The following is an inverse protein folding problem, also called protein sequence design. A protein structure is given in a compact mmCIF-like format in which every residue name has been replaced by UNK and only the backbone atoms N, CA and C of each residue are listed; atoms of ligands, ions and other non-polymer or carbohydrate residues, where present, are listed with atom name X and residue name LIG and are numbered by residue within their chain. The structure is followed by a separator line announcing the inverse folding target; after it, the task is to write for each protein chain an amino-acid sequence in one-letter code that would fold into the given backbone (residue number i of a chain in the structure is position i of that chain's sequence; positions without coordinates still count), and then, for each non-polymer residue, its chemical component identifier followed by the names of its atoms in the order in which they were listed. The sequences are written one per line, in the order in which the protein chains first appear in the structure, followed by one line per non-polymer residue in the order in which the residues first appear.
data_IF_514882256417
#
_entry.id   IF_514882256417
#
_cell.length_a   1.000
_cell.length_b   1.000
_cell.length_c   1.000
_cell.angle_alpha   90.00
_cell.angle_beta   90.00
_cell.angle_gamma   90.00
#
_symmetry.space_group_name_H-M   'P 1'
#
loop_
_entity.id
_entity.type
_entity.pdbx_description
1 polymer ?
#
# COMPACT_ATOMS: atom_id res chain seq x y z
N UNK A 1 25.74 4.01 12.12
CA UNK A 1 25.17 3.39 10.98
C UNK A 1 26.21 4.17 9.40
N UNK A 2 26.91 3.83 8.76
CA UNK A 2 27.65 4.36 7.96
C UNK A 2 26.93 4.31 6.61
N UNK A 3 27.05 5.70 5.98
CA UNK A 3 26.24 6.29 4.46
C UNK A 3 25.95 4.86 3.54
N UNK A 4 27.08 3.97 3.43
CA UNK A 4 26.79 2.88 2.65
C UNK A 4 25.64 1.95 3.05
N UNK A 5 25.58 1.78 4.41
CA UNK A 5 24.79 0.73 4.89
C UNK A 5 22.93 1.34 5.05
N UNK A 6 23.12 2.71 5.24
CA UNK A 6 22.11 3.24 4.77
C UNK A 6 21.16 2.97 3.70
N UNK A 7 21.87 3.47 2.98
CA UNK A 7 21.85 3.03 1.56
C UNK A 7 21.45 1.73 0.60
N UNK A 8 21.69 1.11 1.55
CA UNK A 8 22.09 -0.71 1.20
C UNK A 8 20.43 -1.24 1.86
N UNK A 9 20.05 -0.34 3.05
CA UNK A 9 18.95 -0.49 3.48
C UNK A 9 17.94 -0.24 3.12
N UNK A 10 17.59 0.82 2.36
CA UNK A 10 17.12 1.79 2.00
C UNK A 10 16.56 1.01 0.22
N UNK A 11 17.51 0.35 -0.28
CA UNK A 11 17.51 -0.13 -1.58
C UNK A 11 16.71 -1.68 -1.04
N UNK A 12 17.16 -2.10 0.00
CA UNK A 12 16.53 -3.48 0.10
C UNK A 12 15.21 -3.03 0.53
N UNK A 13 14.35 -2.06 1.25
CA UNK A 13 13.13 -2.01 1.20
C UNK A 13 12.57 -1.55 0.64
N UNK A 14 13.28 -0.67 -0.36
CA UNK A 14 12.58 -0.62 -1.70
C UNK A 14 12.02 -1.95 -2.88
N UNK A 15 12.70 -2.63 -2.70
CA UNK A 15 13.00 -3.59 -3.11
C UNK A 15 11.37 -4.90 -2.55
N UNK A 16 11.80 -4.89 -1.17
CA UNK A 16 10.84 -5.78 -0.77
C UNK A 16 9.32 -5.03 -0.90
N UNK A 17 8.45 -3.83 -0.94
CA UNK A 17 8.04 -3.11 -1.19
C UNK A 17 7.21 -3.38 -2.71
N UNK A 18 8.05 -3.34 -3.65
CA UNK A 18 7.60 -3.43 -5.21
C UNK A 18 7.46 -4.90 -4.90
N UNK A 19 8.70 -6.00 -4.44
CA UNK A 19 8.08 -7.28 -4.78
C UNK A 19 6.63 -7.62 -3.88
N UNK A 20 6.14 -6.96 -2.98
CA UNK A 20 4.51 -7.14 -2.57
C UNK A 20 3.57 -6.41 -2.98
N UNK A 21 3.92 -5.47 -4.16
CA UNK A 21 3.31 -5.14 -5.07
C UNK A 21 3.22 -5.47 -6.29
N UNK A 22 4.17 -6.38 -6.75
CA UNK A 22 3.95 -7.76 -7.94
C UNK A 22 3.56 -9.28 -7.25
N UNK A 23 3.56 -9.10 -6.11
CA UNK A 23 2.49 -10.37 -5.39
C UNK A 23 0.97 -10.03 -5.48
N UNK A 24 1.06 -8.84 -5.18
CA UNK A 24 -0.69 -8.10 -4.96
C UNK A 24 -0.90 -8.50 -6.35
N UNK A 25 -0.51 -7.79 -7.42
CA UNK A 25 -0.72 -7.51 -9.02
C UNK A 25 -0.99 -9.09 -9.39
N UNK A 26 0.27 -9.89 -9.44
CA UNK A 26 0.26 -11.37 -9.81
C UNK A 26 -1.42 -12.01 -9.29
N UNK A 27 -1.39 -12.07 -8.14
CA UNK A 27 -2.67 -13.07 -7.22
C UNK A 27 -4.03 -11.79 -7.82
N UNK A 28 -4.00 -10.31 -7.77
CA UNK A 28 -5.05 -10.09 -7.88
C UNK A 28 -5.44 -10.24 -9.45
N UNK A 29 -4.86 -10.18 -10.19
CA UNK A 29 -4.81 -11.03 -12.11
C UNK A 29 -5.11 -12.40 -11.83
N UNK A 30 -4.98 -12.90 -11.24
CA UNK A 30 -5.32 -14.91 -10.75
C UNK A 30 -6.53 -14.89 -10.50
N UNK A 31 -6.92 -14.13 -9.50
CA UNK A 31 -8.23 -14.19 -8.72
C UNK A 31 -9.12 -13.18 -9.47
N UNK A 32 -8.81 -12.59 -10.42
CA UNK A 32 -9.35 -11.37 -11.21
C UNK A 32 -9.96 -10.49 -10.20
N UNK A 33 -9.72 -10.01 -9.26
CA UNK A 33 -10.39 -8.50 -8.24
C UNK A 33 -9.65 -8.92 -7.09
N UNK A 34 -10.29 -8.27 -5.70
CA UNK A 34 -10.01 -8.54 -4.47
C UNK A 34 -11.19 -8.03 -3.58
N UNK A 35 -10.92 -8.72 -2.44
CA UNK A 35 -11.91 -8.70 -1.47
C UNK A 35 -12.41 -6.69 -0.59
N UNK A 36 -11.60 -6.11 -1.38
CA UNK A 36 -11.63 -4.59 -1.00
C UNK A 36 -12.63 -3.95 -1.68
N UNK A 37 -12.77 -4.36 -3.33
CA UNK A 37 -13.74 -3.97 -4.33
C UNK A 37 -15.01 -4.86 -4.25
N UNK A 38 -15.02 -5.89 -3.09
CA UNK A 38 -16.14 -7.03 -3.37
C UNK A 38 -17.17 -6.54 -2.19
N UNK A 39 -17.46 -7.82 -1.49
CA UNK A 39 -19.03 -7.91 -1.05
C UNK A 39 -18.96 -8.94 -0.22
N UNK A 40 -19.38 -9.08 1.25
CA UNK A 40 -20.21 -10.39 1.61
C UNK A 40 -21.77 -10.22 1.79
N UNK A 41 -22.75 -11.29 0.96
CA UNK A 41 -23.57 -11.23 0.93
C UNK A 41 -24.06 -12.71 1.30
N UNK A 42 -25.46 -12.87 2.32
CA UNK A 42 -26.14 -14.12 2.63
C UNK A 42 -25.07 -15.43 3.08
N UNK A 43 -24.15 -14.90 3.54
CA UNK A 43 -22.71 -15.89 4.24
C UNK A 43 -21.74 -15.91 2.90
N UNK A 44 -22.30 -15.48 1.94
CA UNK A 44 -21.19 -15.98 0.20
C UNK A 44 -20.23 -15.08 0.51
N UNK A 45 -18.68 -14.99 0.15
CA UNK A 45 -18.15 -13.88 -0.18
C UNK A 45 -17.51 -14.01 -2.07
N UNK A 46 -17.58 -12.44 -2.01
CA UNK A 46 -17.40 -11.99 -3.28
C UNK A 46 -16.43 -10.80 -3.39
N UNK A 47 -15.10 -10.91 -4.77
CA UNK A 47 -14.45 -10.55 -4.85
C UNK A 47 -14.55 -9.43 -5.71
N UNK A 48 -14.49 -8.53 -5.94
CA UNK A 48 -14.33 -7.50 -6.78
C UNK A 48 -13.28 -6.75 -7.87
N UNK A 49 -13.71 -6.20 -9.32
CA UNK A 49 -12.21 -5.59 -9.62
C UNK A 49 -12.58 -4.87 -10.79
N UNK A 50 -11.92 -4.23 -11.21
CA UNK A 50 -11.68 -3.32 -12.75
C UNK A 50 -11.11 -3.74 -13.61
N UNK A 51 -10.98 -5.39 -14.00
CA UNK A 51 -10.14 -5.89 -15.06
C UNK A 51 -10.56 -5.60 -16.63
N UNK A 52 -9.45 -4.91 -17.03
CA UNK A 52 -9.88 -4.42 -18.50
C UNK A 52 -10.86 -5.54 -19.54
N UNK A 53 -10.70 -6.79 -19.37
CA UNK A 53 -11.44 -7.85 -20.19
C UNK A 53 -12.75 -8.72 -19.73
N UNK A 54 -13.10 -8.17 -18.21
CA UNK A 54 -14.51 -8.87 -18.08
C UNK A 54 -14.93 -7.46 -17.02
N UNK A 55 -16.16 -6.75 -17.90
CA UNK A 55 -17.20 -6.16 -17.13
C UNK A 55 -17.55 -6.63 -15.54
N UNK A 56 -16.71 -6.12 -14.59
CA UNK A 56 -17.44 -6.02 -13.24
C UNK A 56 -18.07 -6.86 -12.44
N UNK A 57 -17.93 -8.33 -13.22
CA UNK A 57 -18.41 -9.33 -12.33
C UNK A 57 -17.96 -9.81 -11.08
N UNK A 58 -18.86 -9.46 -9.73
CA UNK A 58 -18.52 -10.29 -8.61
C UNK A 58 -18.38 -10.99 -8.58
N UNK A 59 -17.26 -12.21 -8.60
CA UNK A 59 -17.09 -13.81 -8.41
C UNK A 59 -16.96 -13.97 -6.48
N UNK A 60 -17.79 -15.11 -6.69
CA UNK A 60 -17.97 -15.29 -5.67
C UNK A 60 -17.00 -16.77 -5.16
N UNK A 61 -16.03 -16.55 -3.84
CA UNK A 61 -14.89 -17.03 -3.60
C UNK A 61 -14.91 -17.74 -2.27
N UNK A 62 -14.11 -18.56 -1.63
CA UNK A 62 -14.20 -18.95 -0.52
C UNK A 62 -13.69 -17.90 0.50
N UNK A 63 -14.24 -18.35 2.21
CA UNK A 63 -13.95 -17.12 3.09
C UNK A 63 -12.40 -17.11 3.03
N UNK A 64 -11.80 -18.18 2.86
CA UNK A 64 -10.24 -17.87 3.17
C UNK A 64 -9.54 -17.33 1.93
N UNK A 65 -9.73 -17.16 1.09
CA UNK A 65 -9.11 -16.31 -0.59
C UNK A 65 -10.06 -14.63 0.33
N UNK A 66 -11.01 -14.61 0.37
CA UNK A 66 -11.73 -13.09 0.55
C UNK A 66 -10.96 -12.56 1.75
N UNK A 67 -11.05 -13.43 2.76
CA UNK A 67 -9.97 -12.99 3.96
C UNK A 67 -8.41 -12.19 3.48
N UNK A 68 -7.37 -13.76 2.89
CA UNK A 68 -6.26 -13.55 1.95
C UNK A 68 -6.33 -11.90 1.52
N UNK A 69 -7.36 -12.44 0.29
CA UNK A 69 -7.36 -10.79 -0.85
C UNK A 69 -7.04 -9.85 0.10
N UNK A 70 -7.98 -9.29 0.56
CA UNK A 70 -8.17 -7.94 1.79
C UNK A 70 -7.24 -7.74 2.33
N UNK A 71 -6.59 -8.90 3.01
CA UNK A 71 -5.67 -8.17 3.93
C UNK A 71 -3.95 -7.98 3.32
N UNK A 72 -4.15 -8.63 1.76
CA UNK A 72 -3.58 -8.07 1.06
C UNK A 72 -3.44 -6.91 0.57
N UNK A 73 -4.70 -6.80 0.03
CA UNK A 73 -4.75 -5.00 -0.47
C UNK A 73 -4.55 -4.11 1.07
N UNK A 74 -5.02 -4.55 2.32
CA UNK A 74 -4.16 -3.31 3.18
C UNK A 74 -2.94 -3.34 3.17
N UNK A 75 -1.88 -4.30 3.25
CA UNK A 75 -0.33 -4.66 2.95
C UNK A 75 0.02 -3.49 2.02
N UNK A 76 -0.81 -3.13 1.19
CA UNK A 76 -0.02 -2.43 -0.24
C UNK A 76 0.20 -0.80 0.36
N UNK A 77 -1.14 -0.30 1.54
CA UNK A 77 -0.60 1.01 1.77
C UNK A 77 0.84 1.29 2.89
N UNK A 78 1.23 0.10 4.20
CA UNK A 78 2.43 0.59 4.59
C UNK A 78 3.53 0.16 3.70
N UNK A 79 3.39 -0.74 2.56
CA UNK A 79 4.78 -1.33 1.75
C UNK A 79 5.14 0.27 0.70
N UNK A 80 4.23 0.88 0.37
CA UNK A 80 3.71 2.12 -0.69
C UNK A 80 4.56 3.03 0.20
N UNK A 81 4.36 3.32 1.42
CA UNK A 81 4.60 4.23 2.72
C UNK A 81 6.14 4.00 2.79
N UNK A 82 6.39 2.61 2.94
CA UNK A 82 7.95 2.22 3.35
C UNK A 82 8.90 2.93 1.93
N UNK A 83 8.17 2.28 0.85
CA UNK A 83 9.18 2.87 -1.02
C UNK A 83 9.74 4.09 -0.98
N UNK A 84 8.50 5.32 -0.24
CA UNK A 84 8.25 6.81 -0.84
C UNK A 84 9.20 7.10 0.12
N UNK A 85 9.05 6.53 1.44
CA UNK A 85 9.89 7.26 2.56
C UNK A 85 12.02 7.15 2.37
N UNK A 86 11.62 5.07 2.04
CA UNK A 86 12.74 5.36 1.34
C UNK A 86 13.81 5.87 0.06
N UNK A 87 12.67 6.08 -0.54
CA UNK A 87 13.34 6.80 -1.68
C UNK A 87 13.46 8.24 -0.92
N UNK A 88 12.53 8.69 -0.66
CA UNK A 88 13.06 10.24 -0.15
C UNK A 88 14.33 10.17 1.00
N UNK A 89 14.83 8.57 1.63
CA UNK A 89 15.82 9.09 2.38
C UNK A 89 16.88 8.96 1.40
N UNK A 90 17.20 8.49 -0.04
CA UNK A 90 17.83 8.35 -0.64
C UNK A 90 18.19 9.46 -1.22
N UNK A 91 17.17 10.62 -1.47
CA UNK A 91 16.91 11.59 -2.60
C UNK A 91 17.10 12.71 -1.74
N UNK A 92 17.32 12.94 -0.03
CA UNK A 92 17.63 13.85 0.59
C UNK A 92 18.66 14.52 0.47
N UNK A 93 19.93 14.27 0.10
CA UNK A 93 21.11 15.24 -0.13
C UNK A 93 20.36 16.00 -1.08
N UNK A 94 20.47 15.32 -2.32
CA UNK A 94 19.70 16.30 -3.00
C UNK A 94 18.82 17.48 -3.19
N UNK A 95 18.14 17.42 -2.38
CA UNK A 95 16.72 17.97 -1.76
C UNK A 95 17.49 19.11 -1.18
N UNK A 96 18.35 19.00 -0.49
CA UNK A 96 18.60 19.86 0.63
C UNK A 96 19.73 20.60 -0.36
N UNK A 97 20.46 20.49 -0.91
CA UNK A 97 21.39 20.92 -2.50
C UNK A 97 20.26 22.34 -2.81
N UNK A 98 19.30 21.55 -3.81
CA UNK A 98 18.22 22.21 -4.27
C UNK A 98 17.97 23.46 -3.89
N UNK A 99 17.54 23.22 -2.33
CA UNK A 99 16.79 23.76 -1.57
C UNK A 99 17.69 25.31 -1.14
N UNK A 100 18.88 24.83 -1.54
CA UNK A 100 19.88 26.66 -0.79
C UNK A 100 19.61 27.82 -1.11
N UNK A 101 19.11 28.15 -1.90
CA UNK A 101 18.41 29.44 -2.50
C UNK A 101 16.67 29.73 -1.90
N UNK A 102 16.02 28.74 -1.58
CA UNK A 102 14.66 28.53 -1.46
C UNK A 102 14.51 29.22 0.14
N UNK A 103 13.05 29.38 0.03
CA UNK A 103 12.32 30.55 1.42
C UNK A 103 12.48 29.30 2.79
N UNK A 104 12.72 28.35 2.13
CA UNK A 104 12.11 26.98 3.10
C UNK A 104 13.59 25.96 3.16
N UNK A 105 13.55 26.07 4.48
CA UNK A 105 14.96 24.70 4.39
C UNK A 105 14.22 23.40 4.05
N UNK A 106 15.60 23.18 2.95
CA UNK A 106 15.09 21.44 2.41
C UNK A 106 15.33 20.15 3.84
N UNK A 107 15.96 20.30 5.04
CA UNK A 107 15.40 19.52 5.44
C UNK A 107 13.99 19.68 6.36
N UNK A 108 13.28 20.73 6.29
CA UNK A 108 11.89 20.99 6.55
C UNK A 108 10.98 20.41 5.55
N UNK A 109 11.49 20.60 4.22
CA UNK A 109 10.78 20.05 3.48
C UNK A 109 10.51 18.43 3.47
N UNK A 110 11.80 18.08 3.33
CA UNK A 110 11.83 16.63 3.89
C UNK A 110 10.91 15.81 5.09
N UNK A 111 11.29 16.55 6.20
CA UNK A 111 10.37 16.06 7.40
C UNK A 111 9.07 16.36 6.57
N UNK A 112 8.44 17.50 6.03
CA UNK A 112 6.74 17.56 5.59
C UNK A 112 6.34 16.56 4.95
N UNK A 113 7.13 15.88 3.83
CA UNK A 113 6.51 14.98 2.97
C UNK A 113 6.88 13.74 3.86
N UNK A 114 7.71 13.47 4.45
CA UNK A 114 7.56 12.31 5.18
C UNK A 114 6.57 12.34 6.16
N UNK A 115 6.27 13.37 6.95
CA UNK A 115 5.20 13.08 7.79
C UNK A 115 3.64 13.24 6.73
N UNK A 116 4.02 13.75 5.56
CA UNK A 116 2.55 13.89 4.80
C UNK A 116 2.51 12.32 4.31
N UNK A 117 3.56 11.31 3.91
CA UNK A 117 3.34 10.11 3.49
C UNK A 117 3.25 9.10 4.63
N UNK A 118 3.77 9.29 5.90
CA UNK A 118 3.03 8.46 7.19
C UNK A 118 1.61 8.31 7.33
N UNK A 119 1.24 9.88 7.65
CA UNK A 119 -0.14 10.28 8.13
C UNK A 119 -1.33 9.40 6.74
N UNK A 120 -0.80 9.75 5.51
CA UNK A 120 -1.83 9.90 4.95
C UNK A 120 -1.65 7.91 4.45
N UNK A 121 -0.55 7.50 4.46
CA UNK A 121 -0.71 5.82 4.11
C UNK A 121 -1.39 5.23 5.29
N UNK A 122 -0.94 5.91 6.69
CA UNK A 122 -1.88 5.64 8.01
C UNK A 122 -2.87 5.47 7.97
N UNK A 123 -3.62 6.36 7.51
CA UNK A 123 -5.09 6.96 7.88
C UNK A 123 -5.25 5.65 6.75
N UNK A 124 -4.96 5.21 5.06
CA UNK A 124 -5.80 4.56 5.04
C UNK A 124 -5.87 2.93 4.93
N UNK A 125 -4.37 2.83 5.64
CA UNK A 125 -4.35 1.49 6.38
C UNK A 125 -5.58 1.29 7.39
N UNK A 126 -5.51 2.32 7.98
CA UNK A 126 -6.49 2.29 9.11
C UNK A 126 -8.10 2.00 8.72
N UNK A 127 -8.44 2.98 7.59
CA UNK A 127 -9.90 3.12 7.31
C UNK A 127 -9.80 1.64 6.09
N UNK A 128 -8.98 1.05 5.68
CA UNK A 128 -9.13 -0.70 5.14
C UNK A 128 -9.41 -1.40 6.19
N UNK A 129 -8.67 -1.47 6.97
CA UNK A 129 -8.35 -2.31 8.36
C UNK A 129 -10.25 -2.25 9.13
N UNK A 130 -10.59 -0.76 9.17
CA UNK A 130 -11.52 -1.10 9.87
C UNK A 130 -12.78 -1.58 8.95
N UNK A 131 -12.52 -1.37 7.27
CA UNK A 131 -13.70 -1.81 6.68
C UNK A 131 -13.76 -3.00 6.35
N UNK A 132 -12.75 -3.88 6.87
CA UNK A 132 -12.33 -5.32 6.96
C UNK A 132 -12.50 -5.71 8.17
N UNK A 133 -12.88 -5.36 9.42
CA UNK A 133 -13.38 -5.80 10.32
C UNK A 133 -14.80 -5.38 10.25
N UNK A 134 -15.31 -4.39 10.29
CA UNK A 134 -16.92 -4.26 9.99
C UNK A 134 -17.77 -5.24 8.95
N UNK A 135 -17.21 -5.65 7.71
CA UNK A 135 -17.81 -7.01 6.95
C UNK A 135 -17.14 -7.88 7.59
N UNK A 136 -16.27 -8.81 7.92
CA UNK A 136 -16.26 -9.32 9.03
C UNK A 136 -17.51 -9.69 10.20
N UNK A 137 -17.64 -8.86 10.99
CA UNK A 137 -18.85 -8.84 11.69
C UNK A 137 -20.08 -8.68 11.33
N UNK A 138 -20.36 -8.20 10.51
CA UNK A 138 -21.68 -8.28 9.57
C UNK A 138 -21.54 -9.15 8.63
N UNK A 139 -21.09 -10.59 8.42
CA UNK A 139 -21.18 -10.93 8.15
C UNK A 139 -21.77 -12.64 8.61
N UNK A 140 -22.01 -11.87 9.95
CA UNK A 140 -22.08 -13.30 10.81
C UNK A 140 -24.03 -13.15 11.09
#
# INVERSE_FOLDING_TARGET
MTRRTRAKLCIWLIFIGLLNFLSYTVIYAYIKGDAANGRIADGRYYIGGHYMLAEGREQEVSKAVWIYSYAHSISIWPTIAMILLAMLALAQPLIIAASSDSRVSGAKLVGVIATLVVVLMGMFTTFFTIDFIRSLMNAR
#
